data_IF_161272644276
#
_entry.id   IF_161272644276
#
_cell.length_a   1.000
_cell.length_b   1.000
_cell.length_c   1.000
_cell.angle_alpha   90.00
_cell.angle_beta   90.00
_cell.angle_gamma   90.00
#
_symmetry.space_group_name_H-M   'P 1'
#
loop_
_entity.id
_entity.type
_entity.pdbx_description
1 polymer ?
#
# COMPACT_ATOMS: atom_id res chain seq x y z
N UNK A 1 25.10 17.96 -6.65
CA UNK A 1 23.43 17.72 -6.80
C UNK A 1 23.33 16.74 -7.96
N UNK A 2 23.57 15.74 -7.87
CA UNK A 2 22.65 14.60 -9.23
C UNK A 2 21.68 15.30 -9.89
N UNK A 3 21.66 15.88 -10.83
CA UNK A 3 20.64 16.17 -11.74
C UNK A 3 19.57 14.97 -12.22
N UNK A 4 18.18 14.64 -11.68
CA UNK A 4 17.49 13.56 -12.17
C UNK A 4 16.17 14.29 -11.24
N UNK A 5 15.23 13.70 -11.82
CA UNK A 5 13.42 13.40 -10.82
C UNK A 5 14.05 12.20 -9.70
N UNK A 6 13.97 12.31 -8.59
CA UNK A 6 13.82 11.66 -7.42
C UNK A 6 14.05 9.86 -8.50
N UNK A 7 14.64 8.93 -8.27
CA UNK A 7 14.33 7.75 -7.63
C UNK A 7 13.17 7.32 -6.89
N UNK A 8 12.82 7.41 -5.97
CA UNK A 8 12.12 7.75 -5.22
C UNK A 8 10.78 8.17 -5.16
N UNK A 9 9.46 7.61 -5.04
CA UNK A 9 8.70 8.42 -5.17
C UNK A 9 7.89 8.48 -3.83
N UNK A 10 7.49 9.63 -3.41
CA UNK A 10 6.93 9.90 -1.85
C UNK A 10 5.36 8.74 -1.69
N UNK A 11 4.89 8.16 -2.86
CA UNK A 11 3.74 7.53 -2.76
C UNK A 11 3.98 6.32 -2.43
N UNK A 12 5.14 6.14 -2.72
CA UNK A 12 5.59 4.77 -2.53
C UNK A 12 5.99 4.47 -1.20
N UNK A 13 6.85 5.13 -0.98
CA UNK A 13 7.32 5.60 0.32
C UNK A 13 6.59 5.22 1.22
N UNK A 14 5.47 5.94 1.34
CA UNK A 14 4.32 5.91 2.02
C UNK A 14 3.23 4.78 2.27
N UNK A 15 3.74 4.68 0.99
CA UNK A 15 2.47 3.02 1.12
C UNK A 15 3.80 1.94 1.89
N UNK A 16 5.02 1.60 1.90
CA UNK A 16 5.77 0.69 2.62
C UNK A 16 5.62 1.66 4.15
N UNK A 17 5.57 2.55 4.22
CA UNK A 17 5.37 2.63 5.92
C UNK A 17 4.11 2.43 6.21
N UNK A 18 2.75 2.36 5.83
CA UNK A 18 1.55 1.58 5.81
C UNK A 18 1.93 0.31 5.97
N UNK A 19 2.71 -0.26 4.86
CA UNK A 19 2.99 -1.66 5.37
C UNK A 19 3.38 -2.40 6.35
N UNK A 20 4.45 -1.44 6.72
CA UNK A 20 5.29 -1.53 7.51
C UNK A 20 4.64 -1.94 8.74
N UNK A 21 3.18 -1.00 9.62
CA UNK A 21 2.67 -1.52 10.36
C UNK A 21 1.50 -2.65 10.56
N UNK A 22 1.03 -2.60 8.96
CA UNK A 22 0.02 -3.19 8.70
C UNK A 22 0.13 -4.34 8.34
N UNK A 23 1.33 -4.91 7.88
CA UNK A 23 2.03 -6.02 6.98
C UNK A 23 1.48 -6.22 5.90
N UNK A 24 0.07 -6.62 5.68
CA UNK A 24 -0.83 -6.97 4.46
C UNK A 24 -1.65 -6.11 4.59
N UNK A 25 -2.23 -5.61 3.41
CA UNK A 25 -3.45 -5.10 2.71
C UNK A 25 -3.79 -4.97 1.32
N UNK A 26 -4.33 -5.16 1.00
CA UNK A 26 -5.32 -5.10 -0.87
C UNK A 26 -5.59 -3.50 -0.92
N UNK A 27 -5.30 -3.65 -2.56
CA UNK A 27 -5.11 -2.24 -2.83
C UNK A 27 -5.79 -1.02 -2.20
N UNK A 28 -7.42 -1.82 -2.35
CA UNK A 28 -8.55 -0.23 -1.89
C UNK A 28 -8.28 -0.04 -0.40
N UNK A 29 -8.04 -1.08 0.34
CA UNK A 29 -7.51 -0.66 1.83
C UNK A 29 -6.66 0.16 1.67
N UNK A 30 -5.23 -0.30 1.23
CA UNK A 30 -4.09 0.54 1.02
C UNK A 30 -4.39 2.09 0.62
N UNK A 31 -5.62 2.34 -0.20
CA UNK A 31 -5.82 3.77 -0.71
C UNK A 31 -6.65 4.51 -0.03
N UNK A 32 -7.26 3.52 1.24
CA UNK A 32 -8.40 4.05 1.96
C UNK A 32 -7.18 4.82 3.57
N UNK A 33 -6.48 3.58 3.68
CA UNK A 33 -5.44 4.39 4.55
C UNK A 33 -4.75 5.68 3.73
N UNK A 34 -3.98 5.02 3.20
CA UNK A 34 -3.28 6.50 2.58
C UNK A 34 -3.78 7.56 2.61
N UNK A 35 -5.43 8.25 2.18
CA UNK A 35 -6.07 8.73 2.48
C UNK A 35 -6.54 9.37 3.37
N UNK A 36 -6.59 8.67 4.82
CA UNK A 36 -6.84 8.80 5.50
C UNK A 36 -5.18 9.56 6.67
N UNK A 37 -4.29 9.01 5.89
CA UNK A 37 -3.11 9.31 6.66
C UNK A 37 -1.81 10.78 6.13
N UNK A 38 -2.09 10.37 4.58
CA UNK A 38 -0.95 11.69 4.17
C UNK A 38 -2.33 12.26 3.19
N UNK A 39 -3.53 12.13 3.07
CA UNK A 39 -4.45 13.17 1.81
C UNK A 39 -4.87 12.52 0.91
N UNK A 40 -5.73 13.11 0.29
CA UNK A 40 -6.26 12.58 -1.11
C UNK A 40 -5.33 12.66 -2.33
N UNK A 41 -5.45 11.26 -2.86
CA UNK A 41 -4.84 10.96 -3.83
C UNK A 41 -5.67 10.37 -4.96
N UNK A 42 -5.32 9.41 -6.52
CA UNK A 42 -6.34 8.84 -7.13
C UNK A 42 -5.47 7.45 -6.50
N UNK A 43 -7.25 6.59 -6.95
CA UNK A 43 -6.74 5.60 -6.31
C UNK A 43 -6.18 4.58 -7.52
N UNK A 44 -6.28 4.94 -8.76
CA UNK A 44 -5.06 4.81 -10.11
C UNK A 44 -3.77 4.76 -9.93
N UNK A 45 -3.52 6.14 -9.36
CA UNK A 45 -1.73 5.86 -8.37
C UNK A 45 -2.07 5.68 -7.51
N UNK A 46 -2.65 4.82 -6.87
CA UNK A 46 -2.10 3.73 -5.60
C UNK A 46 -1.47 2.16 -6.31
N UNK A 47 -2.28 2.05 -7.71
CA UNK A 47 -2.38 0.66 -7.89
C UNK A 47 -1.12 0.71 -9.26
N UNK A 48 -1.05 2.10 -9.78
CA UNK A 48 0.14 2.38 -10.34
C UNK A 48 1.68 2.28 -9.62
N UNK A 49 1.50 2.83 -8.51
CA UNK A 49 2.52 2.57 -7.48
C UNK A 49 2.75 1.17 -6.95
N UNK A 50 1.47 0.36 -6.66
CA UNK A 50 1.91 -1.14 -6.15
C UNK A 50 2.79 -2.08 -7.55
N UNK A 51 1.91 -2.00 -8.72
CA UNK A 51 2.44 -2.17 -10.01
C UNK A 51 4.16 -2.00 -10.64
N UNK A 52 4.46 -1.09 -9.87
CA UNK A 52 5.80 -0.45 -9.74
C UNK A 52 6.36 -1.17 -8.31
N UNK A 53 6.14 -0.59 -7.57
CA UNK A 53 7.38 -1.60 -6.62
C UNK A 53 7.27 -3.07 -6.45
N UNK A 54 6.04 -3.51 -6.76
CA UNK A 54 6.38 -5.03 -7.05
C UNK A 54 7.18 -5.08 -8.23
N UNK A 55 7.50 -4.70 -9.22
CA UNK A 55 8.66 -4.52 -10.14
C UNK A 55 10.19 -4.24 -9.55
N UNK A 56 10.00 -3.67 -8.43
CA UNK A 56 11.37 -2.81 -7.82
C UNK A 56 11.82 -3.77 -6.41
N UNK A 57 10.49 -4.90 -5.85
CA UNK A 57 11.08 -5.79 -5.11
C UNK A 57 10.65 -4.73 -3.85
N UNK A 58 9.94 -3.47 -3.76
CA UNK A 58 9.97 -3.05 -2.74
C UNK A 58 8.24 -3.66 -2.18
N UNK A 59 7.74 -3.92 -3.00
CA UNK A 59 6.41 -4.65 -2.25
C UNK A 59 6.62 -6.26 -2.71
N UNK A 60 5.70 -6.99 -2.21
CA UNK A 60 5.65 -8.52 -2.41
C UNK A 60 3.88 -8.78 -2.48
N UNK A 61 3.66 -10.10 -3.23
CA UNK A 61 2.32 -10.31 -3.24
C UNK A 61 2.51 -11.27 -2.20
N UNK A 62 1.42 -10.64 -0.78
CA UNK A 62 1.36 -11.91 0.02
C UNK A 62 0.14 -12.78 0.22
N UNK A 63 -0.15 -12.85 -1.09
CA UNK A 63 -1.73 -13.90 -1.44
C UNK A 63 -2.61 -13.30 -2.10
N UNK A 64 -3.68 -13.95 -1.78
CA UNK A 64 -5.04 -13.71 -2.47
C UNK A 64 -6.17 -13.83 -1.09
N UNK A 65 -6.59 -13.44 -0.82
CA UNK A 65 -7.73 -13.48 -0.03
C UNK A 65 -9.72 -13.28 -0.74
N UNK A 66 -9.90 -14.69 -0.90
CA UNK A 66 -11.20 -14.73 -1.10
C UNK A 66 -12.00 -14.53 0.10
N UNK A 67 -12.82 -13.67 -0.82
CA UNK A 67 -14.20 -13.00 0.16
C UNK A 67 -16.04 -13.49 -0.61
N UNK A 68 -16.07 -14.64 0.40
CA UNK A 68 -17.93 -15.02 -0.07
C UNK A 68 -18.63 -14.36 0.21
N UNK A 69 -19.83 -13.87 -0.51
CA UNK A 69 -20.76 -12.52 -0.35
C UNK A 69 -21.67 -12.31 -1.36
N UNK A 70 -22.68 -11.73 -1.36
CA UNK A 70 -23.75 -11.54 -2.45
C UNK A 70 -24.06 -10.67 -3.19
N UNK A 71 -23.01 -10.79 -4.01
CA UNK A 71 -22.47 -9.68 -4.79
C UNK A 71 -23.36 -9.54 -6.00
N UNK A 72 -23.78 -8.07 -6.61
CA UNK A 72 -24.77 -8.20 -8.13
C UNK A 72 -23.74 -8.93 -9.11
N UNK A 73 -22.67 -9.26 -8.95
CA UNK A 73 -21.96 -9.62 -10.57
C UNK A 73 -21.20 -11.08 -9.65
N UNK A 74 -21.46 -11.40 -8.96
CA UNK A 74 -21.00 -13.25 -8.35
C UNK A 74 -20.60 -13.44 -6.70
N UNK A 75 -20.73 -14.60 -6.52
CA UNK A 75 -20.67 -15.00 -5.57
C UNK A 75 -19.09 -14.65 -4.01
N UNK A 76 -18.14 -14.71 -5.11
CA UNK A 76 -17.25 -14.67 -5.13
C UNK A 76 -16.10 -13.25 -5.53
N UNK A 77 -15.64 -12.49 -4.42
CA UNK A 77 -14.69 -11.72 -4.71
C UNK A 77 -13.16 -11.45 -4.27
N UNK A 78 -11.93 -11.94 -5.23
CA UNK A 78 -10.66 -12.18 -5.31
C UNK A 78 -10.00 -10.68 -4.57
N UNK A 79 -8.79 -10.69 -3.75
CA UNK A 79 -8.19 -9.10 -2.91
C UNK A 79 -7.04 -10.07 -2.96
N UNK A 80 -6.22 -8.92 -3.75
CA UNK A 80 -4.59 -9.60 -3.82
C UNK A 80 -4.27 -8.70 -3.37
N UNK A 81 -3.24 -9.29 -1.84
CA UNK A 81 -3.15 -8.64 -1.10
C UNK A 81 -1.31 -8.72 -0.73
N UNK A 82 -1.43 -7.49 -0.94
CA UNK A 82 0.33 -7.17 -0.94
C UNK A 82 0.68 -6.75 0.56
N UNK A 83 2.37 -7.18 0.45
CA UNK A 83 3.41 -6.96 1.85
C UNK A 83 4.86 -6.00 2.12
N UNK A 84 5.24 -5.96 2.58
CA UNK A 84 6.76 -5.48 2.34
C UNK A 84 7.52 -6.16 1.31
N UNK A 85 8.20 -6.16 0.23
CA UNK A 85 9.22 -6.73 -0.21
C UNK A 85 10.28 -6.95 0.22
N UNK A 86 11.54 -7.68 -0.14
CA UNK A 86 12.75 -7.70 -0.03
C UNK A 86 13.51 -6.30 -0.01
N UNK A 87 13.08 -5.32 -0.87
CA UNK A 87 13.61 -3.96 -1.63
C UNK A 87 13.29 -2.80 -0.19
N UNK A 88 11.90 -3.14 0.34
CA UNK A 88 11.12 -1.91 0.96
C UNK A 88 11.99 -1.83 2.50
N UNK A 89 12.43 -0.33 2.53
CA UNK A 89 12.96 0.67 3.29
C UNK A 89 12.42 1.09 4.06
N UNK A 90 11.52 0.54 5.48
CA UNK A 90 10.44 1.39 5.85
C UNK A 90 11.76 2.02 7.09
N UNK A 91 10.84 3.63 7.08
CA UNK A 91 11.44 5.02 7.55
C UNK A 91 11.19 5.23 8.53
N UNK A 92 9.75 4.18 9.53
CA UNK A 92 8.74 4.87 10.32
C UNK A 92 8.62 6.36 10.41
N UNK A 93 7.47 6.39 9.50
CA UNK A 93 7.22 7.63 8.95
C UNK A 93 6.39 8.50 10.77
N UNK A 94 6.11 8.95 11.05
CA UNK A 94 5.58 9.68 12.01
C UNK A 94 4.01 9.84 12.21
N UNK A 95 3.68 10.14 10.67
CA UNK A 95 2.67 10.06 10.86
C UNK A 95 1.51 8.69 10.64
N UNK A 96 1.99 7.69 9.41
CA UNK A 96 1.67 6.35 9.73
C UNK A 96 1.64 5.81 11.42
N UNK A 97 3.03 6.07 12.25
CA UNK A 97 3.02 5.62 14.02
C UNK A 97 2.29 6.77 14.40
N UNK A 98 1.87 7.48 14.45
CA UNK A 98 0.73 8.36 15.17
C UNK A 98 -0.88 7.34 15.14
N UNK A 99 -1.38 7.29 13.36
CA UNK A 99 -2.35 7.04 13.02
C UNK A 99 -2.74 5.77 14.05
N UNK A 100 -1.36 4.53 13.53
CA UNK A 100 -1.51 3.16 14.12
C UNK A 100 -1.38 3.17 15.51
N UNK A 101 -1.00 4.08 16.24
CA UNK A 101 -0.99 4.43 17.63
C UNK A 101 -2.08 4.55 18.15
N UNK A 102 -3.26 5.99 17.68
CA UNK A 102 -4.22 6.08 18.46
C UNK A 102 -5.37 5.19 17.89
N UNK A 103 -5.51 3.89 17.24
CA UNK A 103 -6.28 3.39 16.84
C UNK A 103 -6.22 2.05 17.55
N UNK A 104 -5.28 1.83 18.45
CA UNK A 104 -4.94 0.68 19.67
C UNK A 104 -5.43 0.77 21.00
#
# INVERSE_FOLDING_TARGET
MKRGRPTYSEIRQNLVEILSFKKKAYGYELYKLYTAIYGKVSLRLIYYHLKKGLALGEFAQAGIQKEEGDFSWGSTVEKVMYGLGKEAKPQSDAKAKDYFSKKR
#
